data_IF_774121517902
#
_entry.id   IF_774121517902
#
_cell.length_a   1.000
_cell.length_b   1.000
_cell.length_c   1.000
_cell.angle_alpha   90.00
_cell.angle_beta   90.00
_cell.angle_gamma   90.00
#
_symmetry.space_group_name_H-M   'P 1'
#
loop_
_entity.id
_entity.type
_entity.pdbx_description
1 polymer ?
#
# COMPACT_ATOMS: atom_id res chain seq x y z
N UNK A 1 7.35 -2.75 -13.07
CA UNK A 1 5.85 -2.25 -12.63
C UNK A 1 4.83 -2.78 -12.05
N UNK A 2 4.67 -2.74 -10.75
CA UNK A 2 3.63 -3.43 -10.32
C UNK A 2 2.27 -2.29 -9.62
N UNK A 3 1.91 -3.10 -10.66
CA UNK A 3 0.06 -2.41 -10.66
C UNK A 3 -0.59 -2.87 -9.34
N UNK A 4 -0.16 -4.34 -9.31
CA UNK A 4 -1.19 -5.06 -8.39
C UNK A 4 -1.05 -3.72 -6.57
N UNK A 5 0.16 -3.59 -6.38
CA UNK A 5 0.39 -3.17 -5.19
C UNK A 5 -0.57 -1.77 -5.21
N UNK A 6 -0.54 -1.19 -6.52
CA UNK A 6 -1.01 0.22 -6.13
C UNK A 6 -2.49 -0.12 -6.46
N UNK A 7 -2.69 -0.85 -6.88
CA UNK A 7 -4.49 -1.09 -6.93
C UNK A 7 -5.16 -1.55 -5.40
N UNK A 8 -4.29 -2.75 -4.68
CA UNK A 8 -4.43 -2.51 -3.59
C UNK A 8 -4.34 -1.24 -3.14
N UNK A 9 -2.95 -1.00 -2.91
CA UNK A 9 -4.44 0.54 -2.15
C UNK A 9 -4.72 1.40 -2.43
N UNK A 10 -4.94 1.64 -3.69
CA UNK A 10 -5.78 2.39 -4.32
C UNK A 10 -7.96 2.11 -3.83
N UNK A 11 -7.51 0.58 -3.69
CA UNK A 11 -8.99 -0.29 -2.67
C UNK A 11 -9.02 0.67 -1.37
N UNK A 12 -7.83 0.37 -0.60
CA UNK A 12 -8.09 0.75 0.56
C UNK A 12 -8.36 1.85 0.88
N UNK A 13 -7.90 3.06 -0.14
CA UNK A 13 -7.91 4.34 -0.49
C UNK A 13 -9.78 4.73 -0.52
N UNK A 14 -10.11 3.54 -1.25
CA UNK A 14 -11.54 4.06 -1.94
C UNK A 14 -12.89 2.97 -0.82
N UNK A 15 -12.05 2.35 -0.28
CA UNK A 15 -12.85 1.68 0.82
C UNK A 15 -12.95 2.76 2.03
N UNK A 16 -12.46 3.84 2.45
CA UNK A 16 -12.49 4.66 3.46
C UNK A 16 -12.53 4.19 4.99
N UNK A 17 -11.91 2.38 5.31
CA UNK A 17 -12.68 1.83 6.02
C UNK A 17 -11.41 1.61 7.39
N UNK A 18 -10.16 1.92 6.33
CA UNK A 18 -9.10 1.98 7.54
C UNK A 18 -8.15 3.47 7.19
N UNK A 19 -6.82 3.50 8.35
CA UNK A 19 -6.18 4.49 8.46
C UNK A 19 -5.27 4.31 7.09
N UNK A 20 -4.99 5.50 6.36
CA UNK A 20 -3.71 4.60 5.64
C UNK A 20 -2.42 4.76 5.87
N UNK A 21 -2.17 5.07 7.47
CA UNK A 21 -0.55 4.72 8.06
C UNK A 21 -0.48 3.54 8.10
N UNK A 22 -1.57 2.87 8.28
CA UNK A 22 -1.43 0.98 8.22
C UNK A 22 -1.53 0.75 6.74
N UNK A 23 -1.70 1.31 5.95
CA UNK A 23 -0.97 0.88 4.36
C UNK A 23 0.40 -0.03 4.24
N UNK A 24 1.06 0.42 5.05
CA UNK A 24 2.22 -0.65 4.89
C UNK A 24 1.91 -2.01 5.38
N UNK A 25 1.19 -1.88 6.74
CA UNK A 25 1.14 -3.20 6.92
C UNK A 25 0.23 -4.16 6.29
N UNK A 26 -0.57 -3.68 5.86
CA UNK A 26 -1.28 -4.54 5.12
C UNK A 26 -0.72 -4.84 3.77
N UNK A 27 0.24 -4.03 3.61
CA UNK A 27 0.85 -4.68 2.24
C UNK A 27 1.56 -6.14 2.70
N UNK A 28 2.12 -5.57 3.43
CA UNK A 28 3.18 -6.61 4.35
C UNK A 28 2.49 -7.94 4.62
N UNK A 29 1.34 -8.06 4.69
CA UNK A 29 0.36 -8.80 5.43
C UNK A 29 -0.26 -9.36 3.49
N UNK A 30 -0.40 -8.98 2.98
CA UNK A 30 -1.53 -9.18 1.33
C UNK A 30 -0.21 -9.64 0.96
N UNK A 31 1.06 -9.34 0.59
CA UNK A 31 1.52 -9.50 -0.64
C UNK A 31 3.39 -10.08 0.39
N UNK A 32 3.37 -10.36 1.49
CA UNK A 32 4.48 -10.87 2.30
C UNK A 32 5.62 -10.07 2.05
N UNK A 33 5.32 -8.87 1.76
CA UNK A 33 6.49 -8.34 1.58
C UNK A 33 7.11 -7.69 3.19
N UNK A 34 8.88 -7.50 3.14
CA UNK A 34 9.02 -7.05 4.69
C UNK A 34 8.97 -5.56 4.59
N UNK A 35 8.74 -5.00 6.04
CA UNK A 35 9.19 -3.57 6.18
C UNK A 35 9.23 -2.56 5.38
N UNK A 36 10.42 -2.64 5.00
CA UNK A 36 11.32 -1.59 4.48
C UNK A 36 10.72 -1.63 2.68
N UNK A 37 10.01 -2.88 1.90
CA UNK A 37 9.73 -2.90 0.82
C UNK A 37 8.30 -2.92 0.78
N UNK A 38 7.63 -2.46 1.93
CA UNK A 38 6.82 -1.95 2.33
C UNK A 38 5.98 -0.14 2.15
N UNK A 39 6.91 -0.04 3.21
CA UNK A 39 7.14 1.23 3.27
C UNK A 39 7.77 2.13 1.69
N UNK A 40 8.67 1.44 1.02
CA UNK A 40 8.83 2.04 -0.67
C UNK A 40 7.85 1.74 -1.17
N UNK A 41 6.95 0.68 -1.18
CA UNK A 41 5.47 1.05 -2.23
C UNK A 41 4.98 1.78 -1.99
N UNK A 42 4.79 2.16 -0.39
CA UNK A 42 3.62 2.84 -0.22
C UNK A 42 4.34 4.47 -0.59
N UNK A 43 5.53 4.77 -0.36
CA UNK A 43 5.97 6.40 -0.95
C UNK A 43 5.99 6.64 -1.97
N UNK A 44 5.79 5.47 -2.52
CA UNK A 44 5.83 5.45 -4.29
C UNK A 44 4.24 6.01 -4.54
N UNK A 45 3.37 5.35 -4.02
CA UNK A 45 2.31 5.47 -4.39
C UNK A 45 1.38 6.75 -4.15
N UNK A 46 2.21 7.35 -2.85
CA UNK A 46 1.97 8.52 -2.36
C UNK A 46 2.29 9.57 -3.00
N UNK A 47 3.24 9.52 -3.49
CA UNK A 47 4.37 10.43 -4.63
C UNK A 47 2.72 11.00 -5.89
N UNK A 48 2.43 9.31 -6.50
CA UNK A 48 1.58 10.27 -7.48
C UNK A 48 0.03 10.39 -7.24
N UNK A 49 -0.16 10.76 -6.11
CA UNK A 49 -1.11 11.49 -5.22
C UNK A 49 -1.29 12.62 -5.60
#
# INVERSE_FOLDING_TARGET
MNDLYFEFLNDLREGGTMNMMGAPRELQHKFGLDKIEARKIFQLWTEQL
#
